data_IF_186222610028
#
_entry.id   IF_186222610028
#
_cell.length_a   1.000
_cell.length_b   1.000
_cell.length_c   1.000
_cell.angle_alpha   90.00
_cell.angle_beta   90.00
_cell.angle_gamma   90.00
#
_symmetry.space_group_name_H-M   'P 1'
#
loop_
_entity.id
_entity.type
_entity.pdbx_description
1 polymer ?
#
# COMPACT_ATOMS: atom_id res chain seq x y z
N UNK A 1 13.53 12.04 -10.34
CA UNK A 1 13.44 11.24 -9.52
C UNK A 1 11.64 10.74 -9.90
N UNK A 2 11.52 11.61 -10.87
CA UNK A 2 10.10 10.60 -12.05
C UNK A 2 11.12 9.27 -12.29
N UNK A 3 11.59 9.23 -13.62
CA UNK A 3 12.61 8.40 -14.24
C UNK A 3 12.58 6.98 -13.70
N UNK A 4 13.36 6.63 -12.67
CA UNK A 4 13.41 5.96 -12.00
C UNK A 4 12.74 4.85 -10.97
N UNK A 5 11.64 6.07 -10.43
CA UNK A 5 9.93 5.40 -9.74
C UNK A 5 9.19 4.42 -11.29
N UNK A 6 9.41 5.12 -12.21
CA UNK A 6 8.89 4.84 -13.26
C UNK A 6 8.98 3.71 -13.95
N UNK A 7 10.69 3.32 -14.01
CA UNK A 7 11.15 2.35 -14.21
C UNK A 7 11.06 1.11 -12.83
N UNK A 8 10.59 1.29 -12.01
CA UNK A 8 10.39 0.27 -10.71
C UNK A 8 9.50 -0.19 -10.63
N UNK A 9 7.94 0.80 -11.04
CA UNK A 9 7.22 0.14 -11.11
C UNK A 9 6.87 -0.62 -12.71
N UNK A 10 7.64 -0.27 -13.54
CA UNK A 10 7.23 -0.95 -14.73
C UNK A 10 7.56 -2.32 -14.73
N UNK A 11 8.91 -2.73 -13.79
CA UNK A 11 9.87 -3.88 -13.43
C UNK A 11 8.25 -4.84 -12.57
N UNK A 12 7.36 -4.07 -11.62
CA UNK A 12 6.86 -4.57 -10.59
C UNK A 12 5.71 -5.05 -11.54
N UNK A 13 5.36 -4.17 -12.63
CA UNK A 13 4.03 -4.35 -13.70
C UNK A 13 4.32 -5.87 -14.53
N UNK A 14 5.35 -6.39 -14.93
CA UNK A 14 5.97 -7.10 -16.01
C UNK A 14 6.76 -8.11 -15.13
N UNK A 15 6.61 -8.22 -14.25
CA UNK A 15 7.54 -8.88 -12.82
C UNK A 15 7.57 -10.33 -13.69
N UNK A 16 5.60 -11.13 -13.88
CA UNK A 16 6.22 -12.22 -14.74
C UNK A 16 7.25 -12.66 -15.92
N UNK A 17 6.87 -11.42 -16.26
CA UNK A 17 7.80 -11.80 -17.34
C UNK A 17 9.61 -11.68 -17.02
N UNK A 18 10.04 -11.83 -16.00
CA UNK A 18 11.35 -11.83 -15.36
C UNK A 18 12.00 -12.89 -14.74
N UNK A 19 12.93 -13.35 -15.05
CA UNK A 19 13.47 -14.42 -14.63
C UNK A 19 14.64 -14.42 -13.76
N UNK A 20 14.86 -14.27 -12.23
CA UNK A 20 15.65 -14.18 -11.40
C UNK A 20 15.88 -15.62 -10.67
N UNK A 21 18.07 -15.51 -10.75
CA UNK A 21 18.13 -16.75 -9.75
C UNK A 21 19.21 -15.80 -8.49
N UNK A 22 19.23 -16.25 -7.37
CA UNK A 22 20.30 -16.41 -6.48
C UNK A 22 20.58 -17.17 -6.24
N UNK A 23 22.25 -17.10 -5.89
CA UNK A 23 23.31 -17.70 -5.49
C UNK A 23 23.96 -17.04 -4.10
N UNK A 24 23.39 -17.73 -2.75
CA UNK A 24 24.02 -17.07 -1.77
C UNK A 24 25.79 -17.46 -1.69
N UNK A 25 26.19 -16.56 -1.55
CA UNK A 25 27.73 -16.58 -1.20
C UNK A 25 28.17 -16.52 0.21
N UNK A 26 29.65 -16.76 0.82
CA UNK A 26 29.78 -17.14 2.11
C UNK A 26 29.97 -15.08 2.76
N UNK A 27 30.25 -14.45 1.93
CA UNK A 27 30.43 -13.33 1.83
C UNK A 27 29.19 -12.14 1.00
N UNK A 28 28.28 -12.93 0.93
CA UNK A 28 26.94 -12.23 0.30
C UNK A 28 26.07 -12.76 -0.92
N UNK A 29 26.30 -12.46 -2.12
CA UNK A 29 25.64 -12.97 -3.39
C UNK A 29 25.38 -12.86 -4.78
N UNK A 30 25.40 -13.54 -5.29
CA UNK A 30 25.50 -13.51 -6.95
C UNK A 30 24.02 -13.66 -7.55
N UNK A 31 23.79 -12.82 -8.12
CA UNK A 31 22.40 -12.95 -8.54
C UNK A 31 22.18 -12.37 -10.37
N UNK A 32 21.15 -13.08 -10.52
CA UNK A 32 20.97 -13.09 -12.28
C UNK A 32 19.87 -12.52 -12.50
N UNK A 33 19.10 -11.84 -13.45
CA UNK A 33 18.04 -11.31 -13.51
C UNK A 33 17.93 -10.60 -14.94
N UNK A 34 17.27 -11.56 -15.81
CA UNK A 34 16.71 -11.85 -17.42
C UNK A 34 15.55 -11.71 -17.69
N UNK A 35 15.31 -10.95 -18.61
CA UNK A 35 14.05 -11.16 -19.18
C UNK A 35 14.45 -11.71 -20.89
N UNK A 36 13.25 -12.67 -21.24
CA UNK A 36 13.20 -12.45 -22.92
C UNK A 36 12.67 -11.10 -23.74
N UNK A 37 11.86 -10.79 -22.91
CA UNK A 37 11.00 -9.28 -23.47
C UNK A 37 12.66 -8.14 -23.60
N UNK A 38 12.94 -7.73 -24.55
CA UNK A 38 14.01 -6.71 -24.77
C UNK A 38 13.91 -5.50 -23.93
N UNK A 39 12.68 -4.61 -24.01
CA UNK A 39 11.95 -3.97 -22.90
C UNK A 39 12.31 -3.84 -21.67
N UNK A 40 11.85 -4.99 -21.15
CA UNK A 40 11.62 -5.69 -19.80
C UNK A 40 13.28 -6.01 -19.40
N UNK A 41 13.94 -6.14 -20.19
CA UNK A 41 15.61 -6.53 -20.29
C UNK A 41 16.49 -5.37 -20.55
N UNK A 42 16.25 -4.51 -20.97
CA UNK A 42 16.26 -2.93 -20.76
C UNK A 42 16.31 -2.18 -19.93
N UNK A 43 14.59 -2.00 -19.24
CA UNK A 43 14.56 -1.53 -18.08
C UNK A 43 15.39 -2.32 -16.42
N UNK A 44 15.78 -3.68 -16.67
CA UNK A 44 16.11 -4.45 -15.76
C UNK A 44 18.09 -3.45 -15.07
N UNK A 45 18.53 -3.26 -16.78
CA UNK A 45 19.74 -2.60 -16.98
C UNK A 45 19.27 -1.23 -16.18
N UNK A 46 18.43 -0.84 -17.05
CA UNK A 46 18.86 0.73 -16.39
C UNK A 46 18.41 0.71 -14.54
N UNK A 47 17.38 0.13 -14.63
CA UNK A 47 17.00 0.16 -12.70
C UNK A 47 18.20 -0.60 -12.06
N UNK A 48 19.43 -1.19 -12.08
CA UNK A 48 20.22 -1.62 -11.78
C UNK A 48 21.34 -0.82 -11.49
N UNK A 49 21.81 -0.14 -12.77
CA UNK A 49 22.60 0.74 -12.73
C UNK A 49 22.06 2.25 -12.07
N UNK A 50 20.89 2.65 -11.70
CA UNK A 50 20.21 3.63 -11.21
C UNK A 50 20.40 3.12 -9.60
N UNK A 51 20.17 2.16 -9.13
CA UNK A 51 20.16 1.76 -7.91
C UNK A 51 21.84 1.44 -7.07
N UNK A 52 22.61 1.44 -8.19
CA UNK A 52 24.19 1.19 -7.36
C UNK A 52 24.79 2.98 -7.99
N UNK A 53 24.27 3.54 -8.86
CA UNK A 53 24.33 5.13 -8.56
C UNK A 53 24.59 5.97 -7.39
N UNK A 54 22.62 4.99 -6.75
CA UNK A 54 22.10 5.58 -5.74
C UNK A 54 23.08 5.72 -4.39
N UNK A 55 23.12 4.48 -4.25
CA UNK A 55 24.07 3.59 -3.38
C UNK A 55 25.59 4.56 -2.93
N UNK A 56 26.28 4.95 -4.32
CA UNK A 56 27.48 5.39 -4.47
C UNK A 56 27.18 6.90 -4.05
N UNK A 57 25.72 7.20 -4.57
CA UNK A 57 25.75 8.89 -3.95
C UNK A 57 24.80 9.26 -2.82
N UNK A 58 25.02 8.07 -1.68
CA UNK A 58 24.33 7.86 -0.36
C UNK A 58 22.69 8.81 -0.55
N UNK A 59 22.26 8.10 -1.20
CA UNK A 59 20.91 8.50 -2.50
C UNK A 59 19.47 7.40 -1.38
N UNK A 60 18.94 7.62 -0.61
CA UNK A 60 18.18 5.98 -0.17
C UNK A 60 16.77 6.01 -0.80
N UNK A 61 16.58 4.88 -0.88
CA UNK A 61 15.36 4.62 -1.63
C UNK A 61 14.39 3.60 -0.30
N UNK A 62 13.10 4.01 -0.43
CA UNK A 62 12.15 3.01 0.16
C UNK A 62 13.04 2.92 2.04
N UNK A 63 12.87 4.12 1.99
CA UNK A 63 13.39 4.71 3.66
C UNK A 63 12.56 4.49 4.96
N UNK A 64 10.79 4.20 4.64
CA UNK A 64 10.21 3.34 5.17
C UNK A 64 9.99 1.49 5.70
N UNK A 65 11.05 1.20 4.46
CA UNK A 65 11.19 -0.25 4.62
C UNK A 65 12.57 -0.44 5.54
N UNK A 66 12.30 -1.31 6.95
CA UNK A 66 13.84 -1.24 7.53
C UNK A 66 14.68 -1.75 7.17
N UNK A 67 14.62 -2.80 6.01
CA UNK A 67 15.83 -3.79 5.41
C UNK A 67 16.79 -2.84 4.58
N UNK A 68 15.62 -1.70 3.65
CA UNK A 68 15.89 -0.85 2.60
C UNK A 68 16.87 0.23 3.54
N UNK A 69 16.41 0.90 4.40
CA UNK A 69 17.03 2.05 5.48
C UNK A 69 18.38 1.92 5.94
N UNK A 70 18.33 0.20 6.90
CA UNK A 70 19.82 -0.44 6.66
C UNK A 70 20.47 -0.70 5.81
N UNK A 71 20.27 -0.90 4.72
CA UNK A 71 21.11 -1.48 3.84
C UNK A 71 22.09 -0.40 3.48
N UNK A 72 20.90 1.08 2.98
CA UNK A 72 21.62 2.25 2.97
C UNK A 72 22.63 2.69 4.29
N UNK A 73 22.16 2.48 5.13
CA UNK A 73 23.43 2.59 6.18
C UNK A 73 24.60 2.31 6.07
N UNK A 74 24.73 1.06 5.66
CA UNK A 74 25.97 0.15 5.19
C UNK A 74 26.58 0.13 3.72
N UNK A 75 25.72 1.24 2.90
CA UNK A 75 26.30 1.70 2.07
C UNK A 75 27.65 1.67 1.44
N UNK A 76 28.33 1.96 2.06
CA UNK A 76 29.93 2.08 2.18
C UNK A 76 30.90 0.97 2.42
N UNK A 77 29.95 -0.48 3.32
CA UNK A 77 30.63 -1.53 3.54
C UNK A 77 30.10 -2.44 2.68
N UNK A 78 28.90 -2.31 1.37
CA UNK A 78 29.18 -3.32 0.22
C UNK A 78 30.01 -3.20 -0.86
N UNK A 79 30.37 -4.11 -1.35
CA UNK A 79 31.20 -4.04 -2.43
C UNK A 79 30.07 -4.43 -3.67
N UNK A 80 29.51 -3.88 -4.97
CA UNK A 80 28.78 -4.33 -5.71
C UNK A 80 29.41 -3.80 -7.46
N UNK A 81 28.90 -5.16 -7.87
CA UNK A 81 29.91 -5.41 -9.06
C UNK A 81 28.69 -5.90 -10.22
N UNK A 82 28.62 -5.04 -11.17
CA UNK A 82 27.64 -5.35 -12.20
C UNK A 82 28.09 -5.93 -13.34
N UNK A 83 27.54 -7.00 -13.84
CA UNK A 83 28.01 -7.24 -15.09
C UNK A 83 26.90 -7.33 -16.41
N UNK A 84 26.80 -6.83 -17.49
CA UNK A 84 25.93 -7.30 -18.36
C UNK A 84 25.83 -8.80 -18.88
N UNK A 85 24.95 -9.27 -19.36
CA UNK A 85 24.51 -10.59 -19.49
C UNK A 85 23.03 -10.32 -20.79
N UNK A 86 23.50 -11.77 -21.72
CA UNK A 86 21.96 -11.89 -22.60
C UNK A 86 20.85 -12.08 -21.55
N UNK A 87 20.07 -11.19 -22.00
CA UNK A 87 18.60 -10.50 -21.30
C UNK A 87 18.52 -9.91 -20.09
N UNK A 88 19.91 -9.40 -19.51
CA UNK A 88 19.67 -8.21 -18.26
C UNK A 88 20.80 -8.13 -17.83
N UNK A 89 21.24 -8.83 -16.31
CA UNK A 89 22.43 -8.25 -15.56
C UNK A 89 23.03 -9.48 -14.37
N UNK A 90 23.74 -9.15 -13.92
CA UNK A 90 24.56 -10.81 -13.04
C UNK A 90 24.77 -9.31 -12.09
N UNK A 91 24.62 -9.81 -10.96
CA UNK A 91 25.15 -8.25 -9.89
C UNK A 91 26.11 -9.64 -8.53
N UNK A 92 26.55 -8.94 -8.97
CA UNK A 92 27.56 -9.80 -7.09
C UNK A 92 27.85 -8.69 -6.48
N UNK A 93 26.78 -9.20 -5.06
CA UNK A 93 27.04 -7.84 -3.83
C UNK A 93 28.03 -8.99 -2.56
N UNK A 94 29.21 -8.19 -2.00
CA UNK A 94 29.98 -8.76 -0.92
C UNK A 94 30.09 -7.59 0.16
N UNK A 95 30.27 -8.09 1.17
CA UNK A 95 30.98 -7.22 2.73
C UNK A 95 31.91 -8.07 2.78
N UNK A 96 32.57 -7.34 3.79
CA UNK A 96 33.26 -7.89 5.12
C UNK A 96 32.82 -7.86 6.39
N UNK A 97 31.52 -7.54 6.29
CA UNK A 97 31.45 -7.37 7.74
C UNK A 97 30.02 -8.36 7.89
N UNK A 98 29.65 -8.79 9.36
CA UNK A 98 28.73 -9.60 9.35
C UNK A 98 27.53 -8.91 8.81
N UNK A 99 26.87 -7.53 9.32
CA UNK A 99 25.94 -7.19 9.27
C UNK A 99 25.74 -7.27 8.61
N UNK A 100 26.30 -6.43 7.26
CA UNK A 100 25.79 -6.04 5.61
C UNK A 100 26.12 -7.39 4.66
N UNK A 101 26.63 -8.41 5.48
CA UNK A 101 26.38 -9.56 4.56
C UNK A 101 25.21 -10.07 4.65
N UNK A 102 24.58 -10.32 6.03
CA UNK A 102 23.42 -10.42 6.29
C UNK A 102 22.02 -9.86 5.65
N UNK A 103 22.92 -8.15 5.29
CA UNK A 103 21.71 -7.18 4.83
C UNK A 103 21.42 -7.60 3.22
N UNK A 104 23.00 -7.87 3.33
CA UNK A 104 22.59 -8.07 1.16
C UNK A 104 21.96 -9.44 1.21
N UNK A 105 22.14 -10.58 1.90
CA UNK A 105 20.97 -11.97 1.67
C UNK A 105 19.79 -11.57 1.58
N UNK A 106 19.22 -11.05 2.89
CA UNK A 106 17.82 -10.58 3.03
C UNK A 106 17.35 -9.76 2.10
N UNK A 107 18.20 -8.86 1.58
CA UNK A 107 17.68 -8.08 0.51
C UNK A 107 17.53 -8.63 -1.23
N UNK A 108 18.40 -9.66 -1.02
CA UNK A 108 18.51 -10.38 -2.39
C UNK A 108 17.29 -11.53 -1.91
N UNK A 109 16.23 -11.90 -1.30
CA UNK A 109 15.30 -12.43 -1.07
C UNK A 109 13.65 -11.89 -1.34
N UNK A 110 13.98 -9.97 -0.90
CA UNK A 110 12.81 -9.24 -1.16
C UNK A 110 12.70 -9.30 -2.49
N UNK A 111 13.81 -8.70 -2.95
CA UNK A 111 13.96 -8.44 -4.51
C UNK A 111 13.62 -9.65 -5.33
N UNK A 112 13.62 -11.30 -4.84
CA UNK A 112 12.95 -12.20 -5.77
C UNK A 112 11.58 -12.12 -5.43
N UNK A 113 10.89 -11.57 -4.12
CA UNK A 113 9.64 -11.51 -3.97
C UNK A 113 9.56 -9.95 -4.89
N UNK A 114 9.76 -9.45 -5.22
CA UNK A 114 9.00 -7.91 -6.30
C UNK A 114 9.10 -9.15 -7.74
N UNK A 115 10.13 -9.92 -7.53
CA UNK A 115 9.57 -11.01 -9.12
C UNK A 115 8.76 -11.82 -9.37
N UNK A 116 8.70 -12.52 -8.08
CA UNK A 116 7.18 -13.39 -7.86
C UNK A 116 5.83 -12.36 -7.73
N UNK A 117 5.76 -11.62 -6.61
CA UNK A 117 4.65 -11.24 -6.67
C UNK A 117 4.51 -9.23 -6.54
N UNK A 118 5.32 -8.96 -7.43
CA UNK A 118 5.41 -7.56 -8.08
C UNK A 118 4.71 -6.65 -6.98
N UNK A 119 3.78 -5.67 -7.11
CA UNK A 119 3.86 -4.62 -6.35
C UNK A 119 2.69 -5.62 -4.75
N UNK A 120 2.45 -6.53 -4.91
CA UNK A 120 1.93 -7.29 -3.66
C UNK A 120 3.26 -7.17 -2.41
N UNK A 121 4.30 -7.66 -3.16
CA UNK A 121 5.27 -7.75 -2.07
C UNK A 121 6.20 -6.36 -1.96
N UNK A 122 6.37 -5.28 -3.03
CA UNK A 122 6.55 -4.19 -2.86
C UNK A 122 5.88 -2.74 -2.16
N UNK A 123 4.76 -3.55 -1.76
CA UNK A 123 4.24 -2.65 -0.10
C UNK A 123 4.33 -3.24 1.23
N UNK A 124 4.96 -4.25 1.02
CA UNK A 124 5.43 -5.14 2.63
C UNK A 124 6.30 -4.12 2.69
N UNK A 125 6.54 -4.02 4.61
CA UNK A 125 7.95 -3.67 5.10
C UNK A 125 8.35 -4.96 5.22
N UNK A 126 9.99 -4.90 5.19
CA UNK A 126 10.73 -6.46 5.85
C UNK A 126 11.79 -5.95 6.37
N UNK A 127 11.65 -6.70 7.52
CA UNK A 127 12.40 -7.23 8.72
C UNK A 127 14.01 -7.06 8.52
N UNK A 128 14.92 -6.51 9.25
CA UNK A 128 16.38 -7.03 9.03
C UNK A 128 16.78 -8.45 9.63
N UNK A 129 18.33 -9.22 9.21
CA UNK A 129 18.61 -10.53 9.21
C UNK A 129 18.48 -10.56 10.84
N UNK A 130 19.65 -9.62 11.93
CA UNK A 130 19.37 -9.46 13.14
C UNK A 130 17.99 -9.57 13.52
N UNK A 131 16.75 -9.07 13.13
CA UNK A 131 15.58 -9.05 14.08
C UNK A 131 15.45 -10.89 13.52
N UNK A 132 15.83 -11.25 14.90
CA UNK A 132 15.24 -12.47 15.48
C UNK A 132 14.20 -12.41 14.77
N UNK A 133 13.35 -14.08 13.70
CA UNK A 133 12.37 -13.95 13.18
C UNK A 133 11.34 -13.73 14.64
N UNK A 134 10.00 -12.27 13.74
CA UNK A 134 9.24 -12.27 14.95
C UNK A 134 8.94 -12.92 15.91
N UNK A 135 9.04 -13.29 16.62
CA UNK A 135 7.87 -13.75 17.98
C UNK A 135 7.16 -12.36 17.50
N UNK A 136 5.80 -13.03 16.98
CA UNK A 136 4.77 -12.32 16.80
C UNK A 136 4.58 -10.96 17.39
N UNK A 137 5.21 -10.03 16.27
CA UNK A 137 6.15 -8.78 17.03
C UNK A 137 5.58 -8.81 18.39
N UNK A 138 6.51 -9.00 19.33
CA UNK A 138 6.04 -8.39 20.80
C UNK A 138 5.28 -7.17 20.81
N UNK A 139 3.39 -7.84 21.53
CA UNK A 139 3.09 -7.11 21.18
C UNK A 139 3.89 -6.08 22.40
N UNK A 140 3.86 -5.11 21.70
CA UNK A 140 4.04 -3.47 22.40
C UNK A 140 3.94 -3.74 23.83
N UNK A 141 4.40 -4.29 25.10
CA UNK A 141 3.82 -4.98 26.11
C UNK A 141 3.76 -3.71 27.04
N UNK A 142 3.91 -2.90 26.71
CA UNK A 142 3.51 -1.48 27.60
C UNK A 142 2.36 -0.55 27.11
N UNK A 143 1.54 -1.05 26.10
CA UNK A 143 0.50 -0.56 26.04
C UNK A 143 -0.50 -0.71 26.48
N UNK A 144 -1.11 0.04 27.19
CA UNK A 144 -2.41 -0.54 28.56
C UNK A 144 -3.75 0.01 27.55
N UNK A 145 -4.61 -1.13 28.06
CA UNK A 145 -6.01 -0.90 27.70
C UNK A 145 -6.51 0.49 27.09
N UNK A 146 -6.30 1.36 28.11
CA UNK A 146 -6.76 2.67 27.58
C UNK A 146 -5.68 3.02 26.37
N UNK A 147 -4.57 2.73 26.79
CA UNK A 147 -3.59 3.40 25.44
C UNK A 147 -4.32 2.52 24.18
N UNK A 148 -4.39 1.20 24.03
CA UNK A 148 -5.25 0.69 23.04
C UNK A 148 -6.33 1.01 22.27
N UNK A 149 -7.17 1.50 23.07
CA UNK A 149 -8.43 2.00 22.80
C UNK A 149 -8.67 3.56 22.32
N UNK A 150 -7.54 4.00 22.76
CA UNK A 150 -7.51 5.88 22.33
C UNK A 150 -6.53 5.53 21.24
N UNK A 151 -5.64 4.21 20.63
CA UNK A 151 -5.23 4.22 19.51
C UNK A 151 -6.57 4.00 18.29
N UNK A 152 -7.31 2.82 18.52
CA UNK A 152 -8.84 2.45 18.00
C UNK A 152 -9.63 4.00 17.72
N UNK A 153 -9.50 4.56 18.70
CA UNK A 153 -10.41 6.14 18.21
C UNK A 153 -9.93 7.01 17.27
N UNK A 154 -8.44 7.18 17.45
CA UNK A 154 -7.77 8.22 16.79
C UNK A 154 -7.57 7.54 15.01
N UNK A 155 -7.66 5.77 15.11
CA UNK A 155 -8.23 5.35 13.71
C UNK A 155 -9.59 5.95 13.05
N UNK A 156 -10.57 5.69 14.04
CA UNK A 156 -11.42 5.67 13.48
C UNK A 156 -11.82 7.71 12.85
N UNK A 157 -11.52 8.19 13.88
CA UNK A 157 -11.20 9.55 13.48
C UNK A 157 -10.63 10.14 12.26
N UNK A 158 -9.24 9.66 12.00
CA UNK A 158 -8.65 9.40 10.65
C UNK A 158 -9.66 8.99 9.82
N UNK A 159 -10.23 7.89 9.80
CA UNK A 159 -10.62 7.00 8.62
C UNK A 159 -12.13 7.91 8.10
N UNK A 160 -12.72 8.54 9.24
CA UNK A 160 -13.55 9.35 9.07
C UNK A 160 -13.20 10.16 7.72
N UNK A 161 -11.99 10.81 8.20
CA UNK A 161 -11.38 12.39 6.89
C UNK A 161 -11.18 11.80 5.94
N UNK A 162 -9.77 10.58 6.08
CA UNK A 162 -9.37 10.33 4.74
C UNK A 162 -10.32 9.27 3.74
N UNK A 163 -11.37 8.71 4.19
CA UNK A 163 -11.98 8.03 3.05
C UNK A 163 -12.46 9.14 2.11
N UNK A 164 -13.87 9.93 2.82
CA UNK A 164 -14.09 10.98 1.19
C UNK A 164 -12.63 11.48 0.66
N UNK A 165 -11.73 11.95 1.14
CA UNK A 165 -10.45 12.26 0.61
C UNK A 165 -10.15 11.74 -0.83
N UNK A 166 -9.94 10.33 0.01
CA UNK A 166 -9.26 9.36 -1.10
C UNK A 166 -9.79 9.44 -2.31
N UNK A 167 -12.10 8.52 -1.59
CA UNK A 167 -12.99 8.66 -2.76
C UNK A 167 -13.18 9.94 -3.33
N UNK A 168 -13.46 10.93 -3.12
CA UNK A 168 -13.33 12.42 -4.07
C UNK A 168 -12.56 12.53 -4.91
N UNK A 169 -11.67 12.59 -4.57
CA UNK A 169 -10.04 12.59 -5.36
C UNK A 169 -10.18 11.29 -6.68
N UNK A 170 -10.53 10.07 -6.41
CA UNK A 170 -10.16 9.14 -7.48
C UNK A 170 -11.47 9.44 -8.44
N UNK A 171 -12.36 10.22 -7.73
CA UNK A 171 -14.34 10.44 -8.94
C UNK A 171 -13.64 12.22 -9.64
N UNK A 172 -12.48 12.53 -9.16
CA UNK A 172 -12.08 14.05 -9.99
C UNK A 172 -12.95 14.74 -9.70
N UNK A 173 -13.35 15.06 -8.19
CA UNK A 173 -14.49 15.73 -7.78
C UNK A 173 -13.83 17.04 -7.01
N UNK A 174 -13.75 18.45 -8.09
CA UNK A 174 -12.72 19.16 -7.56
C UNK A 174 -13.62 19.87 -6.16
N UNK A 175 -14.43 20.72 -6.42
CA UNK A 175 -14.71 21.24 -5.32
C UNK A 175 -14.51 20.26 -3.94
N UNK A 176 -15.38 19.24 -4.18
CA UNK A 176 -15.58 18.49 -2.98
C UNK A 176 -14.31 17.31 -2.21
N UNK A 177 -13.43 17.47 -3.06
CA UNK A 177 -11.96 16.66 -2.89
C UNK A 177 -11.17 17.84 -2.14
N UNK A 178 -10.56 19.07 -2.50
CA UNK A 178 -10.07 19.83 -1.84
C UNK A 178 -10.75 20.26 -0.47
N UNK A 179 -12.05 20.39 -0.27
CA UNK A 179 -12.79 20.39 0.85
C UNK A 179 -12.39 18.87 1.95
N UNK A 180 -12.25 17.50 1.07
CA UNK A 180 -12.45 16.88 1.85
C UNK A 180 -10.66 16.58 2.49
N UNK A 181 -9.68 17.09 1.70
CA UNK A 181 -7.98 17.34 1.57
C UNK A 181 -8.08 17.97 2.76
N UNK A 182 -9.08 19.40 2.65
CA UNK A 182 -8.89 20.38 3.75
C UNK A 182 -8.95 19.84 5.47
N UNK A 183 -10.36 19.19 5.75
CA UNK A 183 -10.82 18.28 6.73
C UNK A 183 -9.40 17.51 7.14
N UNK A 184 -9.33 17.09 5.93
CA UNK A 184 -8.05 15.59 6.39
C UNK A 184 -6.78 16.44 7.37
N UNK A 185 -6.52 17.00 6.28
CA UNK A 185 -5.46 18.02 7.18
C UNK A 185 -5.72 18.68 8.62
N UNK A 186 -6.78 19.22 8.65
CA UNK A 186 -7.10 19.81 10.07
C UNK A 186 -7.09 18.52 11.16
N UNK A 187 -7.37 17.86 10.95
CA UNK A 187 -7.72 16.36 11.60
C UNK A 187 -6.38 16.41 12.20
N UNK A 188 -5.32 16.04 11.36
CA UNK A 188 -3.96 16.09 11.84
C UNK A 188 -2.90 16.61 12.01
N UNK A 189 -3.82 18.14 12.09
CA UNK A 189 -2.93 19.08 13.13
C UNK A 189 -4.04 19.08 14.30
N UNK A 190 -4.51 18.77 14.45
CA UNK A 190 -6.13 18.60 16.18
C UNK A 190 -4.80 17.06 16.49
N UNK A 191 -4.64 16.34 15.85
CA UNK A 191 -4.31 14.85 16.52
C UNK A 191 -2.72 15.14 16.76
N UNK A 192 -1.99 15.89 16.17
CA UNK A 192 -0.47 16.34 16.54
C UNK A 192 -0.54 17.02 17.82
N UNK A 193 -0.92 17.95 18.18
CA UNK A 193 -1.65 18.78 19.25
C UNK A 193 -2.07 18.03 20.29
N UNK A 194 -3.02 17.19 19.78
CA UNK A 194 -2.91 16.09 20.75
C UNK A 194 -2.08 15.49 21.83
N UNK A 195 -1.48 14.80 20.81
CA UNK A 195 -0.03 14.06 21.29
C UNK A 195 1.03 14.70 21.65
N UNK A 196 1.32 16.22 21.40
CA UNK A 196 2.04 16.91 22.10
C UNK A 196 1.71 16.95 23.87
N UNK A 197 0.26 17.36 24.00
CA UNK A 197 -0.16 17.27 24.84
C UNK A 197 0.10 16.18 26.39
N UNK A 198 0.23 14.86 25.73
CA UNK A 198 -0.38 13.46 26.08
C UNK A 198 1.46 12.63 26.18
N UNK A 199 2.56 13.26 25.87
CA UNK A 199 3.51 12.50 25.19
C UNK A 199 3.28 10.71 24.82
N UNK A 200 2.79 10.46 23.54
CA UNK A 200 2.41 9.20 23.42
C UNK A 200 2.89 8.71 22.23
N UNK A 201 4.21 8.10 22.56
CA UNK A 201 5.19 7.66 21.46
C UNK A 201 4.22 6.86 20.50
N UNK A 202 2.95 6.07 20.99
CA UNK A 202 2.60 4.95 19.85
C UNK A 202 1.53 5.95 19.20
N UNK A 203 1.03 6.94 19.88
CA UNK A 203 0.30 7.82 18.80
C UNK A 203 1.25 8.24 17.24
N UNK A 204 2.52 8.76 18.01
CA UNK A 204 3.33 9.28 16.98
C UNK A 204 3.69 8.14 16.07
N UNK A 205 4.46 6.96 16.41
CA UNK A 205 4.32 5.76 15.36
C UNK A 205 3.31 5.55 14.42
N UNK A 206 2.54 5.41 14.83
CA UNK A 206 0.86 5.25 14.17
C UNK A 206 0.78 6.18 12.55
N UNK A 207 1.03 7.67 12.97
CA UNK A 207 0.85 8.55 12.12
C UNK A 207 1.91 9.22 11.65
N UNK A 208 3.16 8.28 11.85
CA UNK A 208 4.46 8.96 11.09
C UNK A 208 4.46 8.94 9.75
N UNK A 209 4.92 10.18 9.06
CA UNK A 209 4.82 10.52 7.61
C UNK A 209 3.14 10.78 7.13
N UNK A 210 2.17 10.99 7.64
CA UNK A 210 1.26 10.69 7.45
C UNK A 210 0.85 12.26 6.89
N UNK A 211 0.87 13.57 7.81
CA UNK A 211 0.96 14.44 7.05
C UNK A 211 1.71 15.41 6.06
N UNK A 212 2.89 14.67 5.85
CA UNK A 212 3.68 14.94 4.42
C UNK A 212 2.84 14.52 3.36
N UNK A 213 2.25 12.90 3.23
CA UNK A 213 1.78 12.74 2.26
C UNK A 213 0.25 13.22 2.14
N UNK A 214 -0.33 13.91 3.26
CA UNK A 214 -1.57 14.34 3.07
C UNK A 214 -1.28 15.95 2.09
N UNK A 215 -0.23 16.61 2.56
CA UNK A 215 0.43 17.73 2.10
C UNK A 215 0.31 17.48 1.04
N UNK A 216 1.37 16.81 0.31
CA UNK A 216 1.28 16.69 -1.29
C UNK A 216 0.07 16.13 -1.81
N UNK A 217 -0.97 15.33 -1.33
CA UNK A 217 -1.86 15.56 -1.95
C UNK A 217 -2.45 16.18 -2.27
N UNK A 218 -2.91 17.27 -1.46
CA UNK A 218 -3.36 18.36 -1.36
C UNK A 218 -3.07 20.06 -2.39
N UNK A 219 -1.64 19.50 -2.60
CA UNK A 219 -1.18 20.29 -3.48
C UNK A 219 -1.46 19.70 -5.07
N UNK A 220 -0.98 18.53 -4.85
CA UNK A 220 -1.78 17.55 -5.62
C UNK A 220 -2.94 18.06 -6.95
N UNK A 221 -4.01 17.67 -6.07
CA UNK A 221 -5.12 18.44 -6.06
C UNK A 221 -5.46 20.25 -6.13
N UNK A 222 -4.48 20.79 -5.29
CA UNK A 222 -4.68 22.19 -5.84
C UNK A 222 -4.45 22.49 -7.26
N UNK A 223 -3.39 22.01 -7.30
CA UNK A 223 -3.01 21.75 -8.99
C UNK A 223 -3.67 21.13 -10.28
N UNK A 224 -5.09 20.70 -9.66
CA UNK A 224 -6.10 20.22 -10.33
C UNK A 224 -5.67 18.77 -10.85
N UNK A 225 -4.34 17.96 -10.59
CA UNK A 225 -3.87 16.90 -11.14
C UNK A 225 -4.51 15.80 -9.54
N UNK A 226 -6.57 15.43 -9.85
CA UNK A 226 -7.01 14.80 -8.39
C UNK A 226 -6.62 13.36 -8.72
N UNK A 227 -6.02 12.85 -9.85
CA UNK A 227 -5.51 11.15 -10.19
C UNK A 227 -4.54 10.90 -9.43
N UNK A 228 -3.74 11.75 -9.49
CA UNK A 228 -1.95 11.73 -8.59
C UNK A 228 -2.21 12.15 -6.81
N UNK A 229 -3.26 12.92 -6.93
CA UNK A 229 -3.79 13.28 -5.47
C UNK A 229 -4.04 12.17 -5.05
N UNK A 230 -5.46 11.55 -5.45
CA UNK A 230 -5.55 9.94 -5.01
C UNK A 230 -4.54 9.16 -5.26
N UNK A 231 -3.86 8.98 -5.85
CA UNK A 231 -2.78 7.89 -6.14
C UNK A 231 -1.42 8.02 -5.03
N UNK A 232 -1.65 9.14 -4.68
CA UNK A 232 -0.68 9.52 -3.27
C UNK A 232 -0.84 9.14 -2.25
N UNK A 233 -2.32 9.13 -1.63
CA UNK A 233 -3.50 8.61 -0.60
C UNK A 233 -3.60 7.10 -0.58
N UNK A 234 -3.48 6.57 -1.83
CA UNK A 234 -3.85 5.14 -1.83
C UNK A 234 -2.77 4.47 -0.58
N UNK A 235 -1.60 4.19 -0.52
CA UNK A 235 -0.71 3.88 -0.09
C UNK A 235 -1.03 3.60 1.95
N UNK A 236 -2.04 5.10 1.89
CA UNK A 236 -1.51 5.02 3.44
C UNK A 236 -2.79 3.85 4.14
N UNK A 237 -3.78 3.50 3.79
CA UNK A 237 -4.80 2.53 4.20
C UNK A 237 -3.65 1.21 4.75
N UNK A 238 -2.78 0.93 3.93
CA UNK A 238 -2.20 -0.65 3.75
C UNK A 238 -1.24 0.23 5.21
N UNK A 239 -0.48 0.92 5.24
CA UNK A 239 0.57 1.52 6.20
C UNK A 239 -0.11 1.58 7.34
N UNK A 240 -1.49 2.76 7.43
CA UNK A 240 -2.17 2.57 9.14
C UNK A 240 -2.15 0.92 8.91
N UNK A 241 -3.03 0.19 8.70
CA UNK A 241 -2.81 -0.83 8.99
C UNK A 241 -1.57 -2.36 9.66
N UNK A 242 -1.03 -1.84 8.80
CA UNK A 242 0.75 -2.66 9.38
C UNK A 242 0.89 -1.78 10.48
N UNK A 243 0.80 -0.73 10.95
CA UNK A 243 1.06 -0.34 12.09
C UNK A 243 0.08 -0.27 12.82
N UNK A 244 -0.87 0.02 13.09
CA UNK A 244 -1.68 -1.09 13.93
C UNK A 244 -1.67 -2.28 14.72
N UNK A 245 -1.45 -3.22 13.33
CA UNK A 245 -1.04 -4.39 14.00
C UNK A 245 0.14 -4.73 14.80
N UNK A 246 1.57 -3.44 14.24
CA UNK A 246 2.76 -3.98 14.86
C UNK A 246 2.64 -2.92 16.58
N UNK A 247 1.76 -2.03 16.71
CA UNK A 247 1.03 -1.83 17.97
C UNK A 247 0.36 -2.69 18.83
N UNK A 248 -0.28 -3.87 18.36
CA UNK A 248 -1.27 -4.42 18.82
C UNK A 248 -2.39 -3.92 18.89
N UNK A 249 -2.83 -3.08 18.28
CA UNK A 249 -4.20 -1.93 18.17
C UNK A 249 -5.17 -3.12 17.14
N UNK A 250 -5.67 -4.24 17.52
CA UNK A 250 -7.14 -4.76 16.90
C UNK A 250 -8.24 -3.89 16.55
N UNK A 251 -7.96 -3.38 15.07
CA UNK A 251 -9.12 -2.26 14.46
C UNK A 251 -9.63 -2.83 13.57
N UNK A 252 -11.03 -2.98 13.44
CA UNK A 252 -12.27 -3.76 12.65
C UNK A 252 -11.95 -3.35 11.00
N UNK A 253 -11.74 -2.35 10.92
CA UNK A 253 -11.91 -2.14 9.05
C UNK A 253 -10.18 -2.36 8.55
N UNK A 254 -9.17 -3.30 9.61
CA UNK A 254 -7.88 -3.69 8.83
C UNK A 254 -8.42 -5.05 7.59
N UNK A 255 -9.34 -5.57 8.00
CA UNK A 255 -9.83 -6.76 7.36
C UNK A 255 -10.19 -6.10 6.07
N UNK A 256 -10.83 -5.07 5.93
CA UNK A 256 -11.15 -4.36 4.46
C UNK A 256 -10.24 -4.21 3.36
N UNK A 257 -8.86 -3.67 4.24
CA UNK A 257 -7.23 -3.54 3.76
C UNK A 257 -7.21 -4.97 3.00
N UNK A 258 -6.76 -5.83 3.96
CA UNK A 258 -6.32 -6.99 3.71
C UNK A 258 -7.59 -7.57 2.42
N UNK A 259 -8.64 -7.47 2.30
CA UNK A 259 -9.45 -7.74 1.30
C UNK A 259 -8.97 -7.27 -0.18
N UNK A 260 -9.03 -5.84 0.10
CA UNK A 260 -8.61 -4.46 -1.10
C UNK A 260 -7.24 -5.24 -1.51
N UNK A 261 -6.45 -6.08 -1.05
CA UNK A 261 -4.91 -5.92 -1.81
C UNK A 261 -5.31 -6.92 -2.40
N UNK A 262 -5.76 -7.98 -1.77
CA UNK A 262 -6.11 -9.57 -3.05
C UNK A 262 -7.18 -8.88 -4.50
N UNK A 263 -8.17 -8.31 -3.83
CA UNK A 263 -9.83 -7.30 -4.81
C UNK A 263 -8.61 -6.89 -5.90
N UNK A 264 -7.66 -5.67 -5.49
CA UNK A 264 -7.16 -5.36 -6.73
C UNK A 264 -6.02 -6.39 -7.68
N UNK A 265 -5.33 -7.35 -6.83
CA UNK A 265 -4.43 -8.29 -7.83
C UNK A 265 -5.65 -8.93 -8.97
N UNK A 266 -6.97 -8.97 -8.61
CA UNK A 266 -7.76 -9.75 -9.54
C UNK A 266 -8.55 -8.50 -10.21
N UNK A 267 -9.03 -7.27 -10.10
CA UNK A 267 -9.49 -6.69 -10.87
C UNK A 267 -8.60 -5.62 -11.66
N UNK A 268 -7.35 -5.08 -11.56
CA UNK A 268 -6.35 -4.47 -12.44
C UNK A 268 -6.30 -5.29 -13.69
N UNK A 269 -5.76 -6.65 -13.70
CA UNK A 269 -5.63 -7.32 -14.74
C UNK A 269 -6.63 -7.74 -15.55
N UNK A 270 -7.76 -8.00 -14.88
CA UNK A 270 -9.06 -8.27 -15.61
C UNK A 270 -9.60 -6.94 -16.36
N UNK A 271 -9.67 -5.75 -15.73
CA UNK A 271 -9.85 -4.67 -16.89
C UNK A 271 -8.71 -4.57 -18.01
N UNK A 272 -7.94 -5.14 -18.07
CA UNK A 272 -6.71 -4.76 -19.20
C UNK A 272 -6.74 -5.89 -20.17
N UNK A 273 -7.29 -7.04 -20.08
CA UNK A 273 -7.28 -8.19 -20.59
C UNK A 273 -8.45 -8.19 -22.10
N UNK A 274 -7.53 -9.00 -22.74
CA UNK A 274 -8.44 -9.45 -23.73
C UNK A 274 -9.24 -10.82 -23.76
N UNK A 275 -10.34 -10.81 -23.66
CA UNK A 275 -10.89 -12.22 -23.69
C UNK A 275 -10.38 -13.63 -23.99
N UNK A 276 -9.87 -12.72 -25.34
CA UNK A 276 -9.52 -14.24 -26.60
C UNK A 276 -8.34 -14.50 -26.61
N UNK A 277 -7.21 -14.00 -25.04
CA UNK A 277 -6.24 -13.88 -24.90
C UNK A 277 -5.83 -14.81 -23.82
N UNK A 278 -6.96 -14.82 -23.42
CA UNK A 278 -6.94 -15.75 -21.07
C UNK A 278 -6.87 -17.34 -21.63
N UNK A 279 -5.29 -17.48 -21.46
CA UNK A 279 -4.79 -18.83 -21.37
C UNK A 279 -5.24 -19.46 -19.87
N UNK A 280 -4.97 -21.28 -20.28
CA UNK A 280 -5.15 -21.55 -19.13
C UNK A 280 -4.40 -21.19 -17.36
N UNK A 281 -3.09 -20.75 -17.84
CA UNK A 281 -2.59 -20.29 -16.31
C UNK A 281 -3.14 -19.14 -15.99
N UNK A 282 -3.49 -18.16 -16.57
CA UNK A 282 -4.15 -17.22 -16.39
C UNK A 282 -5.80 -17.34 -15.14
N UNK A 283 -6.32 -18.19 -16.28
CA UNK A 283 -7.51 -18.41 -15.47
C UNK A 283 -7.13 -19.68 -13.91
N UNK A 284 -5.91 -20.13 -14.05
CA UNK A 284 -5.73 -20.72 -12.70
C UNK A 284 -5.12 -20.02 -11.60
N UNK A 285 -4.35 -18.91 -11.70
CA UNK A 285 -4.42 -17.63 -10.81
C UNK A 285 -5.41 -16.87 -10.75
N UNK A 286 -6.31 -16.96 -11.52
CA UNK A 286 -7.45 -16.07 -11.42
C UNK A 286 -8.40 -16.86 -10.32
N UNK A 287 -8.34 -17.81 -10.55
CA UNK A 287 -8.74 -18.82 -9.57
C UNK A 287 -8.44 -19.35 -8.01
N UNK A 288 -6.91 -19.35 -8.34
CA UNK A 288 -6.12 -18.89 -6.63
C UNK A 288 -6.54 -17.95 -5.75
N UNK A 289 -6.69 -16.88 -6.70
CA UNK A 289 -6.20 -15.24 -6.45
C UNK A 289 -8.39 -14.86 -5.62
N UNK A 290 -9.29 -16.19 -6.43
CA UNK A 290 -10.75 -15.40 -6.02
C UNK A 290 -11.25 -16.66 -4.76
N UNK A 291 -10.09 -17.36 -4.42
CA UNK A 291 -10.27 -18.63 -3.61
C UNK A 291 -9.58 -17.48 -2.01
N UNK A 292 -8.33 -16.34 -2.30
CA UNK A 292 -7.64 -15.81 -1.57
C UNK A 292 -8.37 -14.75 -1.14
N UNK A 293 -9.40 -14.24 -2.04
CA UNK A 293 -10.54 -13.20 -2.02
C UNK A 293 -11.97 -13.87 -1.26
N UNK A 294 -12.48 -14.40 -1.12
CA UNK A 294 -13.28 -15.55 -0.53
C UNK A 294 -12.70 -16.14 1.03
N UNK A 295 -11.74 -16.13 1.42
CA UNK A 295 -11.00 -16.57 2.51
C UNK A 295 -11.20 -15.24 3.18
N UNK A 296 -10.38 -14.06 2.32
CA UNK A 296 -10.57 -12.96 3.19
C UNK A 296 -11.93 -12.71 3.73
N UNK A 297 -12.90 -12.42 2.71
CA UNK A 297 -14.19 -11.93 2.89
C UNK A 297 -14.83 -12.60 3.88
N UNK A 298 -14.82 -14.19 4.19
CA UNK A 298 -15.35 -14.65 5.08
C UNK A 298 -14.95 -14.13 6.31
N UNK A 299 -13.59 -13.82 7.10
CA UNK A 299 -12.94 -13.18 8.33
C UNK A 299 -13.77 -11.55 7.99
N UNK A 300 -14.20 -10.78 6.77
CA UNK A 300 -14.96 -9.40 7.21
C UNK A 300 -16.71 -9.89 7.03
N UNK A 301 -16.81 -10.89 6.87
CA UNK A 301 -18.36 -11.56 7.66
C UNK A 301 -18.63 -11.48 8.71
N UNK A 302 -17.65 -12.20 9.34
CA UNK A 302 -17.54 -12.42 10.69
C UNK A 302 -17.14 -11.19 11.93
N UNK A 303 -16.66 -9.85 11.04
CA UNK A 303 -16.08 -8.72 11.63
C UNK A 303 -17.60 -8.20 12.30
N UNK A 304 -17.91 -7.24 13.32
CA UNK A 304 -18.24 -6.38 13.80
C UNK A 304 -18.11 -5.12 13.54
N UNK A 305 -18.17 -4.70 12.71
CA UNK A 305 -17.86 -2.94 12.25
C UNK A 305 -18.66 -2.30 13.53
N UNK A 306 -19.65 -2.21 14.08
CA UNK A 306 -20.48 -1.21 14.70
C UNK A 306 -19.89 -1.48 16.20
N UNK A 307 -18.57 -0.84 16.91
CA UNK A 307 -17.76 -0.69 17.71
C UNK A 307 -18.28 0.18 19.28
N UNK A 308 -17.84 0.52 20.18
CA UNK A 308 -17.69 1.34 21.04
C UNK A 308 -16.72 2.08 20.71
N UNK A 309 -15.94 2.60 20.03
CA UNK A 309 -14.76 3.84 19.60
C UNK A 309 -15.48 4.39 18.13
N UNK A 310 -15.84 3.82 17.89
CA UNK A 310 -16.64 3.97 16.23
C UNK A 310 -17.95 3.43 16.41
N UNK A 311 -18.91 3.43 16.83
CA UNK A 311 -20.26 3.32 16.51
C UNK A 311 -21.44 3.99 15.72
N UNK A 312 -21.94 2.91 14.84
CA UNK A 312 -22.52 3.27 13.39
C UNK A 312 -23.68 3.43 13.96
N UNK A 313 -24.42 4.43 13.03
CA UNK A 313 -26.00 5.32 12.89
C UNK A 313 -26.95 3.89 12.09
N UNK A 314 -28.14 3.61 12.26
CA UNK A 314 -29.02 2.98 12.02
C UNK A 314 -28.97 2.66 11.31
N UNK A 315 -28.74 3.49 10.07
CA UNK A 315 -28.36 4.31 8.61
C UNK A 315 -27.65 3.38 8.31
N UNK A 316 -26.44 3.60 8.73
CA UNK A 316 -24.84 3.21 8.62
C UNK A 316 -24.92 1.35 8.47
N UNK A 317 -25.47 0.97 10.02
CA UNK A 317 -25.67 -0.72 10.13
C UNK A 317 -26.99 -1.50 8.79
N UNK A 318 -27.43 -0.47 8.44
CA UNK A 318 -28.06 -1.52 7.46
C UNK A 318 -27.63 -1.77 6.30
N UNK A 319 -26.89 -0.24 5.47
CA UNK A 319 -25.98 -0.13 4.62
C UNK A 319 -24.85 -1.49 4.73
N UNK A 320 -23.67 -1.27 5.68
CA UNK A 320 -22.74 -1.87 5.80
C UNK A 320 -23.25 -3.67 5.93
N UNK A 321 -24.52 -4.04 6.33
CA UNK A 321 -24.76 -5.65 6.20
C UNK A 321 -25.32 -5.79 4.58
N UNK A 322 -25.98 -5.22 4.16
CA UNK A 322 -26.39 -5.04 2.72
C UNK A 322 -25.04 -5.04 1.79
N UNK A 323 -24.29 -4.24 1.88
CA UNK A 323 -23.03 -4.18 1.22
C UNK A 323 -22.03 -5.59 1.33
N UNK A 324 -21.90 -6.05 2.61
CA UNK A 324 -21.22 -7.15 2.96
C UNK A 324 -21.51 -8.16 2.13
N UNK A 325 -23.04 -8.45 2.28
CA UNK A 325 -23.65 -9.35 1.12
C UNK A 325 -23.89 -8.96 -0.19
N UNK A 326 -23.93 -7.88 -0.58
CA UNK A 326 -24.07 -7.65 -2.04
C UNK A 326 -22.21 -8.13 -2.27
N UNK A 327 -21.05 -7.81 -2.17
CA UNK A 327 -19.84 -8.40 -2.29
C UNK A 327 -19.43 -9.47 -1.81
N UNK A 328 -19.96 -10.31 -1.19
CA UNK A 328 -20.63 -12.11 -0.64
C UNK A 328 -20.66 -12.69 -2.24
N UNK A 329 -21.97 -11.85 -2.76
CA UNK A 329 -22.47 -12.59 -4.37
C UNK A 329 -21.45 -12.32 -5.15
N UNK A 330 -21.05 -10.94 -5.33
CA UNK A 330 -20.07 -10.81 -6.27
C UNK A 330 -18.85 -11.72 -6.02
N UNK A 331 -18.01 -11.92 -5.16
CA UNK A 331 -17.41 -13.17 -5.30
C UNK A 331 -17.84 -14.46 -5.53
N UNK A 332 -19.27 -14.84 -5.17
CA UNK A 332 -20.13 -15.89 -5.06
C UNK A 332 -20.04 -15.65 -6.93
N UNK A 333 -20.35 -15.33 -7.85
CA UNK A 333 -20.86 -15.17 -8.85
C UNK A 333 -19.30 -15.12 -9.74
N UNK A 334 -18.00 -14.14 -9.35
CA UNK A 334 -16.77 -14.94 -9.95
C UNK A 334 -16.40 -16.49 -10.24
N UNK A 335 -16.17 -17.00 -8.86
CA UNK A 335 -16.63 -18.26 -8.74
C UNK A 335 -16.98 -19.57 -9.65
N UNK A 336 -18.28 -18.78 -9.32
CA UNK A 336 -19.45 -19.77 -10.58
C UNK A 336 -18.33 -19.46 -11.98
N UNK A 337 -18.33 -18.24 -12.33
CA UNK A 337 -17.79 -17.59 -13.74
C UNK A 337 -16.66 -18.84 -14.07
N UNK A 338 -15.82 -18.93 -13.11
CA UNK A 338 -14.56 -19.72 -13.14
C UNK A 338 -14.76 -21.08 -13.50
N UNK A 339 -16.01 -21.65 -13.19
CA UNK A 339 -15.72 -23.10 -12.97
C UNK A 339 -16.44 -23.35 -14.41
N UNK A 340 -17.65 -22.16 -14.63
CA UNK A 340 -18.77 -22.66 -15.90
C UNK A 340 -18.87 -21.57 -16.78
N UNK A 341 -18.67 -20.38 -16.57
CA UNK A 341 -18.55 -19.75 -17.79
C UNK A 341 -17.55 -19.52 -18.85
N UNK A 342 -17.65 -18.42 -19.77
CA UNK A 342 -16.69 -18.23 -20.86
C UNK A 342 -15.76 -16.81 -20.38
N UNK A 343 -14.68 -16.77 -21.18
CA UNK A 343 -13.36 -15.50 -20.55
C UNK A 343 -14.57 -14.26 -20.37
N UNK A 344 -15.04 -13.61 -21.06
CA UNK A 344 -15.66 -12.81 -21.25
C UNK A 344 -16.54 -12.48 -19.47
N UNK A 345 -17.22 -13.55 -19.09
CA UNK A 345 -18.03 -13.71 -18.29
C UNK A 345 -17.44 -13.68 -16.87
N UNK A 346 -16.43 -14.26 -17.39
CA UNK A 346 -15.00 -14.51 -16.06
C UNK A 346 -14.34 -13.29 -15.93
N UNK A 347 -14.16 -12.04 -16.80
CA UNK A 347 -13.46 -10.80 -16.47
C UNK A 347 -14.54 -9.96 -16.33
N UNK A 348 -15.43 -9.91 -16.92
CA UNK A 348 -16.64 -8.89 -16.09
C UNK A 348 -17.14 -9.52 -14.77
N UNK A 349 -17.41 -10.93 -14.16
CA UNK A 349 -17.16 -10.89 -13.05
C UNK A 349 -16.31 -10.52 -12.07
N UNK A 350 -14.88 -11.15 -12.41
CA UNK A 350 -13.75 -10.67 -11.51
C UNK A 350 -13.95 -8.64 -11.80
N UNK A 351 -14.22 -8.05 -12.32
CA UNK A 351 -14.40 -6.48 -12.09
C UNK A 351 -15.42 -6.60 -11.85
N UNK A 352 -16.77 -7.33 -11.28
CA UNK A 352 -17.81 -6.87 -10.64
C UNK A 352 -17.62 -6.67 -9.35
N UNK A 353 -16.85 -7.41 -9.03
CA UNK A 353 -16.40 -7.42 -7.29
C UNK A 353 -15.97 -6.27 -6.43
N UNK A 354 -15.27 -5.32 -7.06
CA UNK A 354 -15.16 -4.04 -6.95
C UNK A 354 -16.61 -2.83 -5.98
N UNK A 355 -16.96 -2.91 -7.19
CA UNK A 355 -17.93 -1.92 -6.23
C UNK A 355 -19.01 -1.88 -5.59
N UNK A 356 -19.31 -3.20 -4.78
CA UNK A 356 -19.99 -3.06 -3.76
C UNK A 356 -18.93 -3.05 -2.56
N UNK A 357 -17.28 -3.29 -2.74
CA UNK A 357 -16.50 -3.17 -1.75
C UNK A 357 -16.59 -1.84 -2.04
N UNK A 358 -16.70 -0.70 -2.90
CA UNK A 358 -15.89 0.66 -3.17
C UNK A 358 -17.09 1.13 -2.24
N UNK A 359 -18.13 1.21 -2.30
CA UNK A 359 -19.35 1.79 -1.81
C UNK A 359 -19.41 1.00 0.32
N UNK A 360 -19.06 -0.27 0.39
CA UNK A 360 -18.57 -0.51 1.84
C UNK A 360 -17.66 0.25 2.32
N UNK A 361 -16.26 0.80 1.84
CA UNK A 361 -15.33 1.02 2.57
C UNK A 361 -15.87 2.63 2.76
N UNK A 362 -16.54 3.64 2.00
CA UNK A 362 -17.30 4.47 1.99
C UNK A 362 -18.31 4.78 2.78
N UNK A 363 -19.01 3.48 3.38
CA UNK A 363 -19.63 3.92 4.49
C UNK A 363 -18.98 4.31 5.55
N UNK A 364 -17.48 4.25 5.95
CA UNK A 364 -16.92 4.49 7.19
C UNK A 364 -16.29 6.08 7.16
N UNK A 365 -16.45 6.74 5.89
CA UNK A 365 -16.18 7.62 5.52
C UNK A 365 -17.27 9.01 6.08
N UNK A 366 -17.46 10.57 6.65
CA UNK A 366 -17.83 11.28 7.10
C UNK A 366 -17.89 12.26 5.43
N UNK A 367 -19.45 12.13 4.36
CA UNK A 367 -19.62 12.67 3.35
C UNK A 367 -20.24 14.47 3.79
N UNK A 368 -20.47 14.28 4.96
CA UNK A 368 -21.55 15.49 5.29
C UNK A 368 -20.99 16.57 5.11
N UNK A 369 -22.07 17.44 4.10
CA UNK A 369 -21.39 19.00 4.00
C UNK A 369 -20.35 19.35 2.94
N UNK A 370 -20.21 18.05 2.34
CA UNK A 370 -18.59 17.84 1.78
C UNK A 370 -19.01 18.89 0.37
N UNK A 371 -20.55 18.42 -0.56
CA UNK A 371 -20.91 18.90 -1.28
C UNK A 371 -21.27 20.46 -0.94
N UNK A 372 -21.99 20.58 -0.19
CA UNK A 372 -22.23 22.15 0.29
C UNK A 372 -21.50 23.21 0.48
N UNK A 373 -20.65 22.74 1.32
CA UNK A 373 -19.33 23.62 1.68
C UNK A 373 -18.71 24.42 0.70
N UNK A 374 -18.00 23.43 -0.19
CA UNK A 374 -17.46 23.61 -2.07
C UNK A 374 -17.79 25.16 -2.07
N UNK A 375 -19.08 25.31 -1.77
CA UNK A 375 -19.65 26.81 -3.05
C UNK A 375 -18.92 27.88 -1.90
N UNK A 376 -18.57 27.46 -0.94
CA UNK A 376 -18.23 28.71 -0.16
C UNK A 376 -16.91 29.24 0.03
N UNK A 377 -15.66 27.92 0.01
CA UNK A 377 -14.22 28.23 -0.35
C UNK A 377 -13.92 28.45 -1.28
N UNK A 378 -14.84 28.32 -2.42
CA UNK A 378 -14.27 29.28 -3.72
C UNK A 378 -14.00 30.93 -3.50
N UNK A 379 -14.58 31.43 -2.48
CA UNK A 379 -15.08 32.59 -2.41
C UNK A 379 -13.55 33.02 -1.18
N UNK A 380 -12.72 32.26 -0.41
CA UNK A 380 -11.84 32.54 0.33
C UNK A 380 -10.81 31.83 -0.47
N UNK A 381 -10.24 31.37 -1.30
CA UNK A 381 -8.95 30.91 -2.21
C UNK A 381 -7.66 31.21 -1.47
N UNK A 382 -7.55 31.71 -0.25
CA UNK A 382 -6.23 32.21 0.09
C UNK A 382 -6.34 31.38 1.73
N UNK A 383 -5.40 30.83 1.99
CA UNK A 383 -4.59 30.10 3.17
C UNK A 383 -5.51 29.14 3.49
N UNK A 384 -4.71 27.62 3.11
CA UNK A 384 -4.67 26.37 3.61
C UNK A 384 -3.67 26.87 4.85
N UNK A 385 -3.79 26.28 6.24
CA UNK A 385 -2.77 26.22 6.85
C UNK A 385 -1.40 26.15 6.72
N UNK A 386 -0.43 27.01 6.71
CA UNK A 386 0.96 25.80 6.57
C UNK A 386 1.00 25.42 7.26
N UNK A 387 1.39 23.94 7.05
CA UNK A 387 2.06 22.84 8.34
C UNK A 387 3.87 22.87 8.28
N UNK A 388 4.14 23.67 8.85
CA UNK A 388 5.29 24.48 8.59
C UNK A 388 6.30 23.41 9.43
N UNK A 389 7.41 22.83 8.28
CA UNK A 389 8.89 22.87 8.10
C UNK A 389 9.78 23.64 8.38
N UNK A 390 10.18 23.83 9.87
CA UNK A 390 11.34 24.88 10.12
C UNK A 390 11.65 24.71 11.73
N UNK A 391 11.67 23.44 12.29
CA UNK A 391 13.25 24.24 12.91
C UNK A 391 13.27 25.20 14.40
N UNK A 392 12.93 24.25 15.49
CA UNK A 392 14.29 24.49 16.41
C UNK A 392 13.94 23.25 17.39
#
# INVERSE_FOLDING_TARGET
MAVDRAGFHFLLRNNGSIKRSVTELPNGVRTRTTSQDAEVAAQIRAHVTAMYGRMKEGRPVRRWDPLFAALFEKADQVALAITEVPGGVEVVETSTEPEAIALIQAHAKVVSGFVERGFAEARLAHPTPDATPAEPAAQHPTATEPSLHRLRQLSAEFDCSYIPALALTNQGRQSPSLEALRRLSERLVAMRRQTRDTKSDDQELLFKGTADIVAEAARLAQSGDFLAAHETLEPLRDQLASRRRSLGVDYRLDVLSDYHAVMESIVKPANDADPNLLDAAALDRLRQQATSAAAIWARVEQTNFDTAYAPLSDAQKQSVGSLVQANREAISRLNRALREGDAAEVLGAAIAIKPPFAKLYMSFGDFSGLAKNASRALATQQNYPPVSTEEE
#
